data_IF_605136288032
#
_entry.id   IF_605136288032
#
_cell.length_a   1.000
_cell.length_b   1.000
_cell.length_c   1.000
_cell.angle_alpha   90.00
_cell.angle_beta   90.00
_cell.angle_gamma   90.00
#
_symmetry.space_group_name_H-M   'P 1'
#
loop_
_entity.id
_entity.type
_entity.pdbx_description
1 polymer ?
#
# COMPACT_ATOMS: atom_id res chain seq x y z
N UNK A 1 -13.19 4.44 9.39
CA UNK A 1 -12.23 5.33 8.54
C UNK A 1 -12.93 5.06 7.27
N UNK A 2 -13.24 6.11 6.26
CA UNK A 2 -13.67 6.15 4.86
C UNK A 2 -12.61 5.12 4.12
N UNK A 3 -13.14 4.65 3.08
CA UNK A 3 -11.75 3.94 2.45
C UNK A 3 -10.82 4.60 1.08
N UNK A 4 -10.06 3.93 1.16
CA UNK A 4 -8.74 4.70 0.47
C UNK A 4 -9.54 4.56 -0.74
N UNK A 5 -9.21 5.58 -1.39
CA UNK A 5 -9.06 5.08 -3.09
C UNK A 5 -8.04 5.47 -4.01
N UNK A 6 -7.12 5.04 -3.22
CA UNK A 6 -5.73 4.54 -3.83
C UNK A 6 -4.74 3.92 -2.59
N UNK A 7 -4.17 2.73 -2.79
CA UNK A 7 -2.79 2.29 -2.72
C UNK A 7 -1.78 2.69 -2.91
N UNK A 8 -0.81 3.04 -2.31
CA UNK A 8 1.28 2.49 -2.52
C UNK A 8 1.41 2.41 -2.04
N UNK A 9 2.32 1.46 -2.10
CA UNK A 9 3.70 0.79 -2.14
C UNK A 9 5.12 1.44 -1.89
N UNK A 10 5.47 2.16 -1.05
CA UNK A 10 6.75 2.39 -0.88
C UNK A 10 8.11 1.81 0.18
N UNK A 11 9.46 1.61 -0.19
CA UNK A 11 10.55 1.16 0.32
C UNK A 11 11.31 2.54 0.57
N UNK A 12 11.65 2.86 2.17
CA UNK A 12 12.54 3.72 1.95
C UNK A 12 14.12 3.64 1.76
N UNK A 13 14.99 4.83 1.66
CA UNK A 13 16.30 4.14 1.17
C UNK A 13 16.86 3.80 2.56
N UNK A 14 17.57 2.88 2.44
CA UNK A 14 17.95 2.64 4.06
C UNK A 14 17.34 1.18 5.24
N UNK A 15 15.69 1.08 4.56
CA UNK A 15 14.89 0.18 5.40
C UNK A 15 14.70 -0.83 4.41
N UNK A 16 14.78 -1.75 5.04
CA UNK A 16 14.53 -3.18 4.82
C UNK A 16 12.80 -3.63 4.59
N UNK A 17 12.09 -2.79 5.15
CA UNK A 17 10.43 -3.41 5.20
C UNK A 17 9.88 -2.27 4.01
N UNK A 18 8.29 -2.45 3.41
CA UNK A 18 7.53 -1.46 2.61
C UNK A 18 6.67 -0.95 3.99
N UNK A 19 6.09 0.09 3.22
CA UNK A 19 4.94 0.92 3.54
C UNK A 19 3.84 1.02 2.69
N UNK A 20 2.48 0.35 2.99
CA UNK A 20 1.05 0.28 2.28
C UNK A 20 0.24 1.52 2.95
N UNK A 21 0.43 2.73 2.07
CA UNK A 21 -0.12 3.42 2.62
C UNK A 21 -1.44 3.82 1.90
N UNK A 22 -2.50 4.33 2.14
CA UNK A 22 -3.96 4.64 1.92
C UNK A 22 -4.38 5.95 1.97
N UNK A 23 -4.46 6.31 0.74
CA UNK A 23 -5.00 7.86 -0.03
C UNK A 23 -6.05 7.97 -0.47
N UNK A 24 -6.51 9.45 0.23
CA UNK A 24 -8.08 9.75 0.17
C UNK A 24 -7.73 10.77 -1.39
N UNK A 25 -9.43 10.91 -1.57
CA UNK A 25 -9.55 12.20 -2.47
C UNK A 25 -8.44 12.56 -3.14
N UNK A 26 -7.58 12.98 -1.81
CA UNK A 26 -6.92 14.09 -2.34
C UNK A 26 -5.27 13.58 -2.64
N UNK A 27 -4.70 12.91 -2.43
CA UNK A 27 -3.95 12.08 -2.38
C UNK A 27 -2.98 12.30 -1.34
N UNK A 28 -3.84 12.38 -0.06
CA UNK A 28 -3.01 12.49 1.04
C UNK A 28 -3.41 11.08 2.17
N UNK A 29 -1.94 11.32 2.74
CA UNK A 29 -2.18 9.95 3.78
C UNK A 29 -2.94 9.74 4.38
N UNK A 30 -4.00 9.11 4.35
CA UNK A 30 -5.03 9.13 5.69
C UNK A 30 -4.15 8.03 6.72
N UNK A 31 -3.36 6.76 6.88
CA UNK A 31 -2.86 6.12 7.36
C UNK A 31 -1.44 5.08 6.38
N UNK A 32 -0.96 4.30 7.28
CA UNK A 32 -0.03 3.32 6.53
C UNK A 32 0.15 1.96 7.32
N UNK A 33 0.22 1.09 6.91
CA UNK A 33 1.16 -0.63 7.41
C UNK A 33 2.05 -0.59 6.99
N UNK A 34 2.95 -1.09 8.11
CA UNK A 34 4.56 -2.16 7.61
C UNK A 34 4.24 -3.07 7.74
N UNK A 35 5.33 -3.68 6.79
CA UNK A 35 5.89 -5.03 6.35
C UNK A 35 6.93 -5.14 6.11
N UNK A 36 7.37 -6.55 6.46
CA UNK A 36 8.88 -7.25 6.51
C UNK A 36 8.68 -7.22 4.60
N UNK A 37 7.70 -7.72 3.47
CA UNK A 37 8.41 -8.19 2.41
C UNK A 37 7.05 -7.61 1.55
N UNK A 38 7.63 -6.94 0.72
CA UNK A 38 6.40 -6.42 -0.34
C UNK A 38 5.37 -7.77 -1.19
N UNK A 39 5.41 -8.90 -0.79
CA UNK A 39 4.17 -10.00 -0.60
C UNK A 39 2.88 -9.78 0.28
N UNK A 40 3.52 -8.83 1.49
CA UNK A 40 3.02 -9.50 2.59
C UNK A 40 2.14 -7.69 2.46
N UNK A 41 2.59 -6.49 2.12
CA UNK A 41 1.89 -5.54 1.69
C UNK A 41 1.07 -5.79 0.34
N UNK A 42 1.51 -6.32 -0.63
CA UNK A 42 0.41 -6.74 -1.80
C UNK A 42 -0.75 -7.48 -1.34
N UNK A 43 -0.64 -8.56 -0.18
CA UNK A 43 -1.60 -9.21 0.25
C UNK A 43 -2.32 -8.63 0.87
N UNK A 44 -2.22 -7.49 1.76
CA UNK A 44 -2.87 -6.84 2.70
C UNK A 44 -3.70 -6.39 1.49
N UNK A 45 -3.35 -5.44 0.36
CA UNK A 45 -3.82 -4.61 -0.66
C UNK A 45 -5.19 -5.92 -1.18
N UNK A 46 -4.46 -7.35 -1.57
CA UNK A 46 -5.92 -8.00 -2.07
C UNK A 46 -6.77 -8.30 -0.40
N UNK A 47 -6.17 -8.73 0.79
CA UNK A 47 -7.37 -9.28 1.51
C UNK A 47 -8.36 -7.80 1.64
N UNK A 48 -8.06 -6.96 1.99
CA UNK A 48 -8.26 -5.64 2.64
C UNK A 48 -9.86 -4.97 1.16
N UNK A 49 -8.50 -5.06 -0.07
CA UNK A 49 -9.67 -4.24 -0.93
C UNK A 49 -9.54 -5.28 -2.46
N UNK A 50 -9.69 -5.91 -2.14
CA UNK A 50 -9.67 -7.24 -3.45
C UNK A 50 -8.71 -6.39 -4.90
N UNK A 51 -7.70 -5.95 -4.73
CA UNK A 51 -6.34 -5.57 -5.22
C UNK A 51 -5.60 -6.58 -5.72
N UNK A 52 -6.19 -7.13 -7.19
CA UNK A 52 -5.15 -8.37 -7.35
C UNK A 52 -3.59 -7.73 -7.59
N UNK A 53 -2.42 -8.67 -7.31
CA UNK A 53 -1.16 -8.04 -7.39
C UNK A 53 -0.85 -7.80 -9.34
N UNK A 54 -1.12 -7.85 -10.39
CA UNK A 54 -1.40 -7.73 -11.96
C UNK A 54 -1.84 -5.84 -11.65
N UNK A 55 -2.71 -5.77 -10.58
CA UNK A 55 -3.32 -4.05 -10.66
C UNK A 55 -2.04 -3.36 -10.68
N UNK A 56 -1.10 -3.63 -9.70
CA UNK A 56 0.04 -2.68 -9.50
C UNK A 56 1.45 -2.62 -10.38
N UNK A 57 0.58 -0.92 -10.68
CA UNK A 57 1.81 -0.26 -11.29
C UNK A 57 3.71 0.01 -10.95
N UNK A 58 4.24 -0.50 -11.21
CA UNK A 58 5.51 0.07 -11.15
C UNK A 58 5.83 1.70 -11.27
N UNK A 59 6.13 2.60 -10.34
CA UNK A 59 6.69 3.98 -11.12
C UNK A 59 7.61 4.20 -10.73
#
# INVERSE_FOLDING_TARGET
MPLPVELQIAQYPGDSGFYLFYLDEHAEVMTDTYHDTLERALGQGEWEFSVAADEWERS
#
